data_IF_725143101987
#
_entry.id   IF_725143101987
#
_cell.length_a   1.000
_cell.length_b   1.000
_cell.length_c   1.000
_cell.angle_alpha   90.00
_cell.angle_beta   90.00
_cell.angle_gamma   90.00
#
_symmetry.space_group_name_H-M   'P 1'
#
loop_
_entity.id
_entity.type
_entity.pdbx_description
1 polymer ?
#
# COMPACT_ATOMS: atom_id res chain seq x y z
N UNK A 1 -12.10 -44.11 37.82
CA UNK A 1 -11.74 -43.28 37.36
C UNK A 1 -11.84 -41.86 38.23
N UNK A 2 -12.07 -41.88 39.33
CA UNK A 2 -12.13 -40.84 40.69
C UNK A 2 -10.83 -40.28 40.88
N UNK A 3 -10.12 -41.55 41.13
CA UNK A 3 -8.79 -40.80 41.15
C UNK A 3 -7.84 -39.93 40.51
N UNK A 4 -8.36 -40.06 39.00
CA UNK A 4 -7.63 -39.56 37.92
C UNK A 4 -8.41 -37.96 37.91
N UNK A 5 -9.14 -38.03 38.76
CA UNK A 5 -10.54 -36.56 38.55
C UNK A 5 -9.85 -35.57 39.72
N UNK A 6 -9.59 -36.51 40.49
CA UNK A 6 -9.37 -35.55 42.19
C UNK A 6 -7.61 -35.44 41.33
N UNK A 7 -6.81 -35.92 41.14
CA UNK A 7 -5.27 -35.38 40.80
C UNK A 7 -5.15 -34.75 39.33
N UNK A 8 -6.30 -34.40 39.03
CA UNK A 8 -6.25 -33.47 37.51
C UNK A 8 -6.74 -31.76 38.51
N UNK A 9 -7.98 -31.92 38.64
CA UNK A 9 -8.69 -30.71 39.21
C UNK A 9 -8.02 -30.55 40.78
N UNK A 10 -7.11 -30.93 41.63
CA UNK A 10 -7.01 -30.62 42.89
C UNK A 10 -5.52 -30.87 43.07
N UNK A 11 -4.46 -31.45 42.41
CA UNK A 11 -3.30 -31.48 42.42
C UNK A 11 -2.59 -30.80 41.48
N UNK A 12 -3.33 -30.71 39.82
CA UNK A 12 -2.28 -30.17 39.07
C UNK A 12 -3.06 -28.58 38.68
N UNK A 13 -4.69 -28.86 38.50
CA UNK A 13 -5.08 -27.53 38.46
C UNK A 13 -5.00 -26.83 39.47
N UNK A 14 -5.13 -27.18 40.76
CA UNK A 14 -4.99 -26.27 42.06
C UNK A 14 -3.73 -25.51 41.98
N UNK A 15 -2.16 -26.60 41.73
CA UNK A 15 -1.21 -26.39 42.34
C UNK A 15 -0.74 -25.13 40.95
N UNK A 16 -1.19 -25.40 39.74
CA UNK A 16 -1.06 -23.85 38.46
C UNK A 16 -1.70 -22.73 39.04
N UNK A 17 -2.99 -22.93 39.36
CA UNK A 17 -3.46 -21.85 40.10
C UNK A 17 -3.23 -21.05 40.65
N UNK A 18 -2.48 -21.81 42.20
CA UNK A 18 -1.78 -21.29 43.08
C UNK A 18 -0.61 -20.45 42.96
N UNK A 19 0.60 -21.14 42.04
CA UNK A 19 1.77 -20.80 41.47
C UNK A 19 1.40 -19.42 40.66
N UNK A 20 0.28 -19.28 39.98
CA UNK A 20 0.12 -18.20 39.15
C UNK A 20 -0.06 -17.21 40.46
N UNK A 21 -0.84 -17.37 41.61
CA UNK A 21 -1.44 -16.41 42.85
C UNK A 21 -0.33 -16.00 43.25
N UNK A 22 0.66 -16.63 43.52
CA UNK A 22 1.90 -16.71 44.19
C UNK A 22 2.83 -15.68 43.84
N UNK A 23 2.42 -15.93 42.13
CA UNK A 23 3.10 -15.01 40.88
C UNK A 23 4.80 -16.38 41.14
N UNK A 24 4.82 -17.06 41.27
CA UNK A 24 5.79 -18.31 41.14
C UNK A 24 6.00 -18.52 39.40
N UNK A 25 4.74 -18.35 38.71
CA UNK A 25 4.53 -18.31 36.80
C UNK A 25 3.96 -17.39 36.57
N UNK A 26 4.28 -16.60 35.69
CA UNK A 26 3.36 -15.97 34.55
C UNK A 26 2.04 -16.18 34.80
N UNK A 27 0.96 -15.52 34.00
CA UNK A 27 -0.56 -15.58 33.49
C UNK A 27 -0.53 -16.42 32.22
N UNK A 28 0.71 -16.12 31.89
CA UNK A 28 0.91 -16.51 30.11
C UNK A 28 1.19 -18.35 30.63
N UNK A 29 2.17 -18.53 31.24
CA UNK A 29 2.62 -19.79 31.56
C UNK A 29 1.83 -21.12 32.33
N UNK A 30 0.62 -20.10 33.05
CA UNK A 30 -0.61 -20.67 34.33
C UNK A 30 -1.87 -21.21 32.74
N UNK A 31 -1.54 -20.17 31.86
CA UNK A 31 -2.76 -20.80 30.50
C UNK A 31 -2.27 -21.62 29.57
N UNK A 32 -1.02 -21.94 29.47
CA UNK A 32 -0.35 -22.68 28.58
C UNK A 32 -0.34 -24.09 29.44
N UNK A 33 -0.13 -24.17 30.75
CA UNK A 33 -0.16 -25.49 31.58
C UNK A 33 -1.78 -26.28 31.67
N UNK A 34 -2.52 -25.62 31.91
CA UNK A 34 -4.20 -25.40 32.21
C UNK A 34 -4.64 -26.04 30.50
N UNK A 35 -3.95 -25.59 29.40
CA UNK A 35 -4.14 -25.80 28.10
C UNK A 35 -3.71 -27.40 28.27
N UNK A 36 -2.39 -27.61 28.10
CA UNK A 36 -1.80 -28.70 28.07
C UNK A 36 -1.97 -29.95 28.91
N UNK A 37 -2.90 -29.66 30.31
CA UNK A 37 -3.45 -30.88 31.01
C UNK A 37 -4.78 -31.08 30.34
N UNK A 38 -5.53 -30.22 30.00
CA UNK A 38 -6.84 -30.58 29.22
C UNK A 38 -6.49 -31.63 27.93
N UNK A 39 -5.95 -31.00 27.17
CA UNK A 39 -5.32 -31.42 25.88
C UNK A 39 -5.22 -33.57 26.40
N UNK A 40 -4.17 -33.23 27.71
CA UNK A 40 -3.38 -34.74 27.83
C UNK A 40 -4.74 -35.47 28.75
N UNK A 41 -5.62 -34.98 29.80
CA UNK A 41 -6.86 -34.96 30.00
C UNK A 41 -8.04 -36.18 28.85
N UNK A 42 -8.21 -35.14 28.19
CA UNK A 42 -8.66 -35.41 26.76
C UNK A 42 -8.61 -36.91 25.98
N UNK A 43 -6.73 -36.86 25.95
CA UNK A 43 -5.93 -37.64 25.37
C UNK A 43 -6.51 -39.79 25.90
N UNK A 44 -5.99 -39.34 27.40
CA UNK A 44 -6.24 -39.81 28.63
C UNK A 44 -7.64 -41.14 28.00
N UNK A 45 -8.38 -39.99 28.37
CA UNK A 45 -9.92 -40.38 28.41
C UNK A 45 -10.56 -41.00 26.84
N UNK A 46 -9.84 -40.99 25.97
CA UNK A 46 -10.18 -41.03 24.31
C UNK A 46 -9.81 -42.18 24.30
N UNK A 47 -8.70 -43.18 24.90
CA UNK A 47 -8.53 -44.07 25.36
C UNK A 47 -9.22 -45.50 26.37
N UNK A 48 -10.04 -44.52 26.58
CA UNK A 48 -10.49 -45.51 27.99
C UNK A 48 -12.34 -45.33 27.45
N UNK A 49 -12.30 -44.86 26.58
CA UNK A 49 -13.88 -45.16 26.64
C UNK A 49 -14.90 -46.30 25.95
N UNK A 50 -14.27 -46.97 26.37
CA UNK A 50 -14.57 -48.56 26.34
C UNK A 50 -15.12 -49.15 27.59
N UNK A 51 -14.47 -48.37 28.56
CA UNK A 51 -14.75 -48.74 30.32
C UNK A 51 -15.62 -47.86 30.60
N UNK A 52 -16.32 -46.76 30.31
CA UNK A 52 -17.00 -46.25 31.14
C UNK A 52 -18.75 -45.59 31.17
N UNK A 53 -19.85 -46.26 31.73
CA UNK A 53 -20.75 -45.23 31.71
C UNK A 53 -21.11 -43.93 32.10
N UNK A 54 -20.18 -43.50 32.75
CA UNK A 54 -19.55 -42.24 33.02
C UNK A 54 -18.64 -41.52 32.16
N UNK A 55 -19.25 -40.87 31.46
CA UNK A 55 -18.17 -40.06 30.20
C UNK A 55 -17.93 -38.90 31.00
N UNK A 56 -17.27 -37.99 30.34
CA UNK A 56 -17.08 -37.18 30.27
C UNK A 56 -16.84 -36.23 31.00
N UNK A 57 -15.98 -35.67 32.22
CA UNK A 57 -16.59 -34.87 33.62
C UNK A 57 -16.95 -33.65 33.49
N UNK A 58 -17.96 -32.98 33.47
CA UNK A 58 -18.30 -32.12 33.38
C UNK A 58 -17.41 -30.57 34.56
N UNK A 59 -17.02 -31.14 35.73
CA UNK A 59 -16.63 -30.47 36.58
C UNK A 59 -14.99 -29.78 36.01
N UNK A 60 -14.29 -31.34 35.30
CA UNK A 60 -12.83 -31.15 34.51
C UNK A 60 -13.31 -29.92 33.42
N UNK A 61 -13.86 -29.99 32.62
CA UNK A 61 -14.32 -29.22 31.52
C UNK A 61 -14.54 -27.87 32.09
N UNK A 62 -15.59 -27.46 32.90
CA UNK A 62 -15.92 -26.01 33.63
C UNK A 62 -14.28 -25.70 33.94
N UNK A 63 -13.57 -26.29 34.85
CA UNK A 63 -12.42 -25.99 35.30
C UNK A 63 -10.97 -25.60 34.18
N UNK A 64 -11.72 -26.40 32.67
CA UNK A 64 -10.54 -25.93 31.71
C UNK A 64 -11.27 -25.16 30.09
N UNK A 65 -12.72 -24.78 30.92
CA UNK A 65 -13.20 -23.50 30.02
C UNK A 65 -11.78 -22.73 29.71
N UNK A 66 -11.12 -22.51 28.80
CA UNK A 66 -10.03 -21.73 28.47
C UNK A 66 -10.33 -20.68 28.28
N UNK A 67 -9.83 -19.65 28.39
CA UNK A 67 -9.33 -18.32 28.48
C UNK A 67 -8.51 -18.27 26.91
N UNK A 68 -8.59 -19.17 25.88
CA UNK A 68 -7.66 -20.02 24.65
C UNK A 68 -8.94 -19.62 23.61
N UNK A 69 -10.10 -19.82 23.79
CA UNK A 69 -11.31 -19.19 22.97
C UNK A 69 -11.06 -17.77 23.10
N UNK A 70 -11.13 -17.16 24.24
CA UNK A 70 -11.06 -15.50 23.55
C UNK A 70 -9.66 -15.21 23.84
N UNK A 71 -8.83 -15.85 23.63
CA UNK A 71 -7.37 -15.16 22.75
C UNK A 71 -7.46 -15.41 21.28
N UNK A 72 -8.12 -16.81 20.93
CA UNK A 72 -8.41 -17.05 19.59
C UNK A 72 -8.99 -16.27 18.73
N UNK A 73 -9.93 -15.69 19.34
CA UNK A 73 -11.18 -14.77 18.91
C UNK A 73 -10.30 -13.57 18.80
N UNK A 74 -9.60 -12.77 19.85
CA UNK A 74 -9.01 -11.58 19.52
C UNK A 74 -7.99 -11.57 18.75
N UNK A 75 -7.32 -12.88 18.69
CA UNK A 75 -6.26 -12.80 17.46
C UNK A 75 -6.73 -12.64 16.07
N UNK A 76 -7.58 -13.48 16.22
CA UNK A 76 -8.68 -13.28 14.70
C UNK A 76 -8.91 -12.21 14.46
N UNK A 77 -9.38 -11.46 14.79
CA UNK A 77 -9.83 -9.78 15.12
C UNK A 77 -8.41 -9.14 14.48
N UNK A 78 -7.89 -9.24 15.45
CA UNK A 78 -6.74 -8.34 14.39
C UNK A 78 -6.31 -8.80 13.62
N UNK A 79 -6.27 -10.03 13.75
CA UNK A 79 -5.24 -10.34 12.11
C UNK A 79 -6.37 -9.92 10.91
N UNK A 80 -7.98 -10.28 10.78
CA UNK A 80 -8.69 -9.29 10.04
C UNK A 80 -8.86 -7.83 10.04
N UNK A 81 -8.80 -6.92 11.07
CA UNK A 81 -8.49 -5.75 11.28
C UNK A 81 -7.41 -5.23 10.25
N UNK A 82 -5.89 -6.37 10.68
CA UNK A 82 -4.53 -5.76 9.55
C UNK A 82 -4.84 -6.21 8.48
N UNK A 83 -5.63 -7.19 8.16
CA UNK A 83 -5.96 -7.63 6.62
C UNK A 83 -6.62 -6.60 5.67
N UNK A 84 -7.73 -6.02 5.99
CA UNK A 84 -8.50 -5.59 5.94
C UNK A 84 -7.42 -3.53 5.67
N UNK A 85 -6.85 -2.99 6.56
CA UNK A 85 -5.93 -1.46 6.07
C UNK A 85 -4.89 -2.27 5.08
N UNK A 86 -4.87 -3.57 5.23
CA UNK A 86 -3.29 -3.96 4.12
C UNK A 86 -4.24 -3.62 2.76
N UNK A 87 -5.60 -4.40 1.98
CA UNK A 87 -6.30 -4.21 1.58
C UNK A 87 -6.73 -2.89 0.96
N UNK A 88 -7.40 -1.64 1.75
CA UNK A 88 -6.92 -0.48 1.81
C UNK A 88 -5.88 -0.02 1.30
N UNK A 89 -4.98 -0.09 1.93
CA UNK A 89 -3.62 1.01 1.27
C UNK A 89 -3.09 0.17 0.30
N UNK A 90 -3.24 -1.60 -0.30
CA UNK A 90 -3.37 -1.81 -1.83
C UNK A 90 -3.90 -1.13 -2.75
N UNK A 91 -5.37 -0.81 -2.55
CA UNK A 91 -6.26 0.37 -3.17
C UNK A 91 -6.10 1.26 -3.21
N UNK A 92 -5.64 1.91 -2.64
CA UNK A 92 -4.58 3.41 -2.45
C UNK A 92 -3.65 3.83 -3.28
N UNK A 93 -2.74 2.68 -2.99
CA UNK A 93 -1.41 2.46 -4.06
C UNK A 93 -1.66 2.25 -5.29
N UNK A 94 -2.89 1.38 -5.60
CA UNK A 94 -3.24 1.29 -7.30
C UNK A 94 -3.52 2.27 -7.65
N UNK A 95 -4.96 3.22 -6.95
CA UNK A 95 -4.83 4.53 -7.77
C UNK A 95 -4.10 5.39 -7.70
N UNK A 96 -2.96 5.69 -6.83
CA UNK A 96 -1.95 6.57 -7.21
C UNK A 96 -1.66 6.52 -8.03
N UNK A 97 -0.90 5.20 -8.65
CA UNK A 97 -0.34 4.61 -9.90
C UNK A 97 -0.88 4.68 -11.01
N UNK A 98 -2.20 4.71 -11.03
CA UNK A 98 -3.08 5.05 -12.16
C UNK A 98 -3.22 6.34 -12.53
N UNK A 99 -3.50 7.39 -11.36
CA UNK A 99 -2.87 8.71 -11.23
C UNK A 99 -1.41 9.56 -11.56
N UNK A 100 -0.65 8.46 -11.50
CA UNK A 100 0.48 8.71 -11.95
C UNK A 100 0.75 8.86 -13.28
N UNK A 101 0.00 7.65 -13.58
CA UNK A 101 0.31 7.34 -14.96
C UNK A 101 -0.12 8.07 -16.21
N UNK A 102 -1.56 8.61 -15.67
CA UNK A 102 -2.00 9.79 -16.70
C UNK A 102 -1.45 10.90 -16.46
N UNK A 103 -1.22 11.05 -15.39
CA UNK A 103 -0.67 12.58 -15.62
C UNK A 103 0.70 12.39 -16.45
N UNK A 104 2.35 11.60 -16.35
CA UNK A 104 2.66 11.12 -17.49
C UNK A 104 2.47 11.31 -18.82
N UNK A 105 1.29 10.76 -19.11
CA UNK A 105 0.51 10.40 -20.47
C UNK A 105 -0.37 11.65 -21.16
N UNK A 106 -0.47 12.58 -20.05
CA UNK A 106 -0.85 13.81 -20.01
C UNK A 106 -0.01 15.05 -20.48
N UNK A 107 0.81 15.17 -19.61
CA UNK A 107 2.38 15.82 -20.09
C UNK A 107 3.27 15.37 -21.21
N UNK A 108 3.21 13.75 -21.36
CA UNK A 108 3.64 13.68 -22.99
C UNK A 108 2.69 14.04 -23.84
N UNK A 109 1.71 14.29 -24.37
CA UNK A 109 0.67 14.37 -25.05
C UNK A 109 0.97 16.27 -25.10
N UNK A 110 0.98 16.75 -23.87
CA UNK A 110 1.23 18.53 -23.71
C UNK A 110 2.52 18.74 -24.76
N UNK A 111 3.80 18.16 -24.05
CA UNK A 111 4.85 18.45 -24.72
C UNK A 111 4.83 18.03 -26.50
N UNK A 112 4.50 16.83 -26.77
CA UNK A 112 4.24 16.94 -28.40
C UNK A 112 3.36 17.93 -29.32
N UNK A 113 2.37 18.45 -28.35
CA UNK A 113 1.78 19.52 -29.09
C UNK A 113 2.61 20.59 -29.06
N UNK A 114 3.09 21.28 -27.90
CA UNK A 114 4.21 22.13 -27.92
C UNK A 114 5.23 22.25 -28.86
N UNK A 115 5.57 20.89 -29.24
CA UNK A 115 6.60 21.01 -29.98
C UNK A 115 6.36 20.95 -31.73
N UNK A 116 4.74 20.39 -31.88
CA UNK A 116 4.32 20.48 -33.12
C UNK A 116 4.01 22.12 -33.16
N UNK A 117 3.52 22.71 -32.45
CA UNK A 117 2.90 24.41 -32.53
C UNK A 117 4.70 25.34 -32.29
N UNK A 118 5.88 24.67 -31.75
CA UNK A 118 7.01 25.53 -32.47
C UNK A 118 7.44 24.95 -33.49
N UNK A 119 7.13 23.87 -34.38
CA UNK A 119 7.51 23.82 -35.54
C UNK A 119 6.81 24.52 -36.94
N UNK A 120 5.46 25.00 -36.48
CA UNK A 120 4.81 25.36 -37.22
C UNK A 120 5.36 26.81 -37.60
N UNK A 121 5.41 27.55 -36.04
CA UNK A 121 6.02 28.71 -35.67
C UNK A 121 7.74 28.98 -36.53
N UNK A 122 8.25 28.08 -36.57
CA UNK A 122 9.61 27.48 -37.33
C UNK A 122 9.24 27.77 -38.94
N UNK A 123 8.14 26.88 -39.26
CA UNK A 123 7.83 27.04 -40.66
C UNK A 123 7.50 28.51 -41.14
N UNK A 124 6.39 29.20 -40.30
CA UNK A 124 5.84 30.37 -40.94
C UNK A 124 6.91 31.12 -41.24
N UNK A 125 7.95 31.74 -40.12
CA UNK A 125 8.71 32.57 -39.67
C UNK A 125 9.65 32.05 -41.24
N UNK A 126 9.95 31.03 -41.50
CA UNK A 126 10.77 30.57 -42.34
C UNK A 126 9.90 31.30 -43.98
N UNK A 127 9.07 31.13 -44.25
CA UNK A 127 8.04 31.64 -45.12
C UNK A 127 8.09 33.21 -44.86
N UNK A 128 8.17 33.77 -44.12
CA UNK A 128 8.14 35.43 -43.82
C UNK A 128 9.62 35.34 -43.66
N UNK A 129 10.31 34.97 -43.60
CA UNK A 129 11.71 35.42 -43.99
C UNK A 129 12.31 35.69 -44.84
N UNK A 130 12.09 34.62 -45.85
CA UNK A 130 12.28 34.17 -47.16
C UNK A 130 11.17 35.49 -48.20
N UNK A 131 10.44 35.91 -47.87
CA UNK A 131 9.07 37.00 -48.50
C UNK A 131 9.66 38.08 -48.30
N UNK A 132 10.26 38.17 -46.82
CA UNK A 132 10.58 39.40 -46.83
C UNK A 132 12.15 39.91 -47.37
N UNK A 133 12.63 38.77 -47.56
CA UNK A 133 14.55 38.88 -48.45
C UNK A 133 13.74 39.47 -49.84
N UNK A 134 12.81 38.57 -50.81
CA UNK A 134 12.22 38.95 -51.68
C UNK A 134 11.51 40.05 -52.13
N UNK A 135 10.94 40.52 -50.96
CA UNK A 135 10.79 42.19 -51.22
C UNK A 135 11.61 43.33 -50.89
N UNK A 136 12.76 42.74 -50.13
CA UNK A 136 13.91 43.91 -50.05
C UNK A 136 14.83 43.93 -51.27
N UNK A 137 14.92 42.68 -52.37
CA UNK A 137 15.60 42.71 -53.57
C UNK A 137 14.74 43.48 -54.67
N UNK A 138 13.26 43.63 -54.71
CA UNK A 138 12.53 44.19 -55.44
C UNK A 138 12.36 45.26 -55.18
N UNK A 139 12.33 45.57 -53.99
CA UNK A 139 12.06 47.46 -53.79
C UNK A 139 13.86 47.70 -53.42
N UNK A 140 14.40 47.71 -54.03
CA UNK A 140 16.18 48.28 -53.29
C UNK A 140 16.34 49.65 -53.08
N UNK A 141 15.59 50.34 -53.19
CA UNK A 141 15.42 51.90 -52.75
C UNK A 141 14.18 52.09 -51.32
N UNK A 142 15.22 51.99 -50.48
CA UNK A 142 15.05 52.41 -48.84
C UNK A 142 13.58 52.34 -48.24
N UNK A 143 12.83 51.66 -48.59
CA UNK A 143 11.43 52.19 -48.21
C UNK A 143 11.40 50.99 -47.14
N UNK A 144 11.83 49.39 -47.23
CA UNK A 144 11.21 48.71 -46.87
C UNK A 144 11.53 48.60 -45.24
N UNK A 145 12.48 48.70 -44.85
CA UNK A 145 12.68 49.26 -43.02
C UNK A 145 12.05 50.30 -42.46
N UNK A 146 11.90 51.65 -43.29
CA UNK A 146 11.29 53.05 -43.38
C UNK A 146 9.86 52.45 -43.00
N UNK A 147 9.26 51.67 -44.00
CA UNK A 147 7.57 50.99 -43.71
C UNK A 147 7.30 50.14 -42.58
N UNK A 148 8.14 49.51 -42.07
CA UNK A 148 8.65 48.81 -41.17
C UNK A 148 8.67 49.88 -39.38
N UNK A 149 9.34 51.09 -39.95
CA UNK A 149 9.63 51.63 -38.79
C UNK A 149 10.57 50.91 -37.83
N UNK A 150 11.84 50.43 -38.90
CA UNK A 150 13.06 49.83 -38.28
C UNK A 150 14.09 50.58 -38.87
N UNK A 151 15.04 50.24 -37.81
CA UNK A 151 16.68 50.89 -38.75
C UNK A 151 16.98 49.37 -39.84
N UNK A 152 18.36 49.87 -40.42
CA UNK A 152 18.45 48.99 -41.49
C UNK A 152 19.36 47.71 -40.91
N UNK A 153 20.17 48.01 -40.11
CA UNK A 153 20.71 46.93 -39.44
C UNK A 153 19.91 45.79 -38.72
N UNK A 154 18.69 46.10 -37.98
CA UNK A 154 17.43 45.55 -37.33
C UNK A 154 16.76 44.50 -38.83
N UNK A 155 16.33 45.33 -39.82
CA UNK A 155 16.32 44.30 -41.17
C UNK A 155 17.15 43.43 -41.69
N UNK A 156 18.35 43.40 -41.12
CA UNK A 156 19.55 42.31 -42.26
C UNK A 156 19.99 41.55 -40.51
N UNK A 157 19.46 41.55 -39.49
CA UNK A 157 19.34 41.17 -38.49
C UNK A 157 18.08 39.68 -38.82
N UNK A 158 17.14 40.40 -39.06
CA UNK A 158 15.75 39.88 -39.28
C UNK A 158 15.85 39.05 -40.60
N UNK A 159 16.65 38.86 -41.87
CA UNK A 159 16.47 38.63 -42.42
C UNK A 159 17.95 37.52 -42.62
N UNK A 160 18.54 37.32 -41.75
CA UNK A 160 20.03 36.54 -41.81
C UNK A 160 20.42 36.06 -40.54
N UNK A 161 19.85 36.07 -39.68
CA UNK A 161 20.08 35.50 -38.01
C UNK A 161 19.41 34.30 -38.38
N UNK A 162 19.60 32.81 -38.03
CA UNK A 162 19.52 31.90 -37.62
C UNK A 162 17.84 31.69 -37.06
N UNK A 163 16.44 31.11 -36.89
CA UNK A 163 16.27 30.81 -35.91
C UNK A 163 16.50 30.44 -34.85
N UNK A 164 16.52 31.45 -33.31
CA UNK A 164 16.89 30.94 -31.96
C UNK A 164 16.49 29.42 -31.89
N UNK A 165 17.26 28.78 -31.33
CA UNK A 165 17.05 27.01 -31.51
C UNK A 165 17.07 27.72 -29.77
N UNK A 166 15.35 27.66 -28.54
CA UNK A 166 15.18 27.26 -26.91
C UNK A 166 14.46 26.45 -27.42
#
# INVERSE_FOLDING_TARGET
MDALKELILHDIIGSIKENERVSNITKKDARILLNLTGRLYQHIYEKYRELEEGGYSVMIEEALVLDIDMIEYEHNQRLNAMQREIDEAKIAIEREKEEAERQKAAAEQEKIKAEKEREIVRQENFKLKKALKLLAQQNPGEEVYKLMGITREELDQLINEPPHVV
#
